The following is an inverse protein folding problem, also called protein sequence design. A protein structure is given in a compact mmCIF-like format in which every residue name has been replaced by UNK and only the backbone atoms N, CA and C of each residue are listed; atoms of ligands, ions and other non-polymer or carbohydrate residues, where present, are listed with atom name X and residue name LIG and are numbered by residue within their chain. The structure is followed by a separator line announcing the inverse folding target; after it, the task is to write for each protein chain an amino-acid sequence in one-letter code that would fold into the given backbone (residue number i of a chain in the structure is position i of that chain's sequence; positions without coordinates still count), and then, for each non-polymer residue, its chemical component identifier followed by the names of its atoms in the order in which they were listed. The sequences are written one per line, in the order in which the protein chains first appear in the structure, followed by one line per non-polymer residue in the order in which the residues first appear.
data_IF_663743158680
#
_entry.id   IF_663743158680
#
_cell.length_a   1.000
_cell.length_b   1.000
_cell.length_c   1.000
_cell.angle_alpha   90.00
_cell.angle_beta   90.00
_cell.angle_gamma   90.00
#
_symmetry.space_group_name_H-M   'P 1'
#
loop_
_entity.id
_entity.type
_entity.pdbx_description
1 polymer ?
#
# COMPACT_ATOMS: atom_id res chain seq x y z
N UNK A 1 -10.97 19.31 -10.13
CA UNK A 1 -10.20 17.87 -10.35
C UNK A 1 -10.82 17.05 -10.97
N UNK A 2 -9.89 15.85 -11.51
CA UNK A 2 -11.05 14.61 -12.07
C UNK A 2 -11.98 14.17 -10.97
N UNK A 3 -12.89 13.44 -10.96
CA UNK A 3 -13.95 12.22 -10.56
C UNK A 3 -13.08 11.34 -10.19
N UNK A 4 -12.74 10.66 -9.18
CA UNK A 4 -12.55 9.79 -9.00
C UNK A 4 -13.46 8.07 -9.79
N UNK A 5 -14.38 8.55 -9.13
CA UNK A 5 -15.99 7.67 -9.49
C UNK A 5 -15.85 7.41 -11.16
N UNK A 6 -16.31 8.58 -11.57
CA UNK A 6 -16.23 8.87 -12.87
C UNK A 6 -14.75 8.18 -14.04
N UNK A 7 -13.55 8.25 -13.22
CA UNK A 7 -12.16 7.49 -13.82
C UNK A 7 -13.01 5.85 -13.34
N UNK A 8 -13.43 5.87 -13.01
CA UNK A 8 -12.95 4.04 -12.08
C UNK A 8 -14.65 3.66 -13.35
N UNK A 9 -15.74 4.03 -13.10
CA UNK A 9 -16.39 3.90 -14.78
C UNK A 9 -16.05 3.68 -15.85
N UNK A 10 -15.47 5.09 -16.46
CA UNK A 10 -14.35 5.06 -17.55
C UNK A 10 -13.16 3.35 -17.60
N UNK A 11 -12.78 3.12 -16.31
CA UNK A 11 -12.14 1.79 -16.64
C UNK A 11 -12.34 0.98 -16.98
N UNK A 12 -13.47 0.53 -16.04
CA UNK A 12 -14.28 -0.52 -16.04
C UNK A 12 -14.89 -0.92 -17.63
N UNK A 13 -15.22 0.11 -18.02
CA UNK A 13 -15.97 0.32 -19.53
C UNK A 13 -14.35 -0.22 -20.35
N UNK A 14 -13.20 0.46 -20.51
CA UNK A 14 -12.07 -0.19 -21.19
C UNK A 14 -11.52 -1.16 -20.82
N UNK A 15 -11.78 -1.99 -19.81
CA UNK A 15 -11.01 -3.69 -19.98
C UNK A 15 -11.18 -4.76 -20.36
N UNK A 16 -12.11 -4.33 -21.47
CA UNK A 16 -13.51 -5.43 -22.43
C UNK A 16 -12.51 -5.06 -23.89
N UNK A 17 -11.84 -3.84 -23.79
CA UNK A 17 -11.14 -3.20 -25.45
C UNK A 17 -9.61 -2.83 -25.25
N UNK A 18 -9.29 -2.26 -24.01
CA UNK A 18 -8.38 -1.82 -24.17
C UNK A 18 -7.32 -2.03 -22.63
N UNK A 19 -6.72 -2.82 -22.39
CA UNK A 19 -6.27 -3.12 -21.05
C UNK A 19 -5.32 -2.16 -20.31
N UNK A 20 -4.60 -1.74 -21.30
CA UNK A 20 -3.59 -0.38 -20.83
C UNK A 20 -3.95 0.69 -20.75
N UNK A 21 -4.82 1.03 -21.74
CA UNK A 21 -6.02 2.23 -21.12
C UNK A 21 -6.53 2.01 -19.82
N UNK A 22 -7.39 1.05 -19.71
CA UNK A 22 -7.82 0.86 -18.45
C UNK A 22 -7.29 0.86 -17.18
N UNK A 23 -5.85 0.12 -17.30
CA UNK A 23 -4.75 0.59 -16.17
C UNK A 23 -4.09 1.99 -15.54
N UNK A 24 -4.15 2.22 -17.00
CA UNK A 24 -3.75 3.96 -16.99
C UNK A 24 -4.75 4.72 -16.14
N UNK A 25 -6.20 4.46 -16.51
CA UNK A 25 -7.28 5.30 -16.11
C UNK A 25 -7.41 5.01 -14.68
N UNK A 26 -7.07 3.70 -14.11
CA UNK A 26 -7.25 3.18 -12.39
C UNK A 26 -6.08 4.07 -12.04
N UNK A 27 -4.98 3.95 -12.51
CA UNK A 27 -4.10 4.79 -11.82
C UNK A 27 -4.12 6.25 -11.56
N UNK A 28 -5.03 6.83 -12.43
CA UNK A 28 -5.67 8.52 -12.36
C UNK A 28 -6.60 8.58 -11.59
N UNK A 29 -7.76 7.25 -11.18
CA UNK A 29 -9.01 7.46 -10.08
C UNK A 29 -8.20 7.18 -8.64
N UNK A 30 -7.12 6.83 -8.42
CA UNK A 30 -6.30 6.45 -7.30
C UNK A 30 -5.71 7.78 -6.89
N UNK A 31 -5.04 8.80 -7.91
CA UNK A 31 -4.51 9.89 -7.23
C UNK A 31 -5.65 11.07 -7.41
N UNK A 32 -6.71 10.85 -8.17
CA UNK A 32 -7.53 11.81 -8.03
C UNK A 32 -8.42 11.32 -6.68
N UNK A 33 -8.73 10.03 -6.24
CA UNK A 33 -9.08 9.45 -5.00
C UNK A 33 -8.51 10.22 -3.48
N UNK A 34 -7.17 10.03 -3.55
CA UNK A 34 -6.25 10.59 -2.94
C UNK A 34 -6.49 12.07 -2.62
N UNK A 35 -5.95 12.29 -3.81
CA UNK A 35 -5.76 14.07 -3.77
C UNK A 35 -7.91 14.51 -3.50
N UNK A 36 -8.50 14.00 -3.46
CA UNK A 36 -10.14 14.32 -2.29
C UNK A 36 -10.00 13.58 -1.06
N UNK A 37 -9.47 12.58 -0.89
CA UNK A 37 -9.01 12.01 0.74
C UNK A 37 -8.22 13.34 1.72
N UNK A 38 -7.31 13.58 1.04
CA UNK A 38 -6.41 14.51 1.48
C UNK A 38 -7.09 16.01 1.87
N UNK A 39 -8.12 16.73 0.98
CA UNK A 39 -8.80 17.33 0.96
C UNK A 39 -9.43 17.46 2.26
N UNK A 40 -10.06 16.30 2.55
CA UNK A 40 -11.11 15.91 4.24
C UNK A 40 -9.91 15.75 5.24
N UNK A 41 -8.46 15.72 5.31
CA UNK A 41 -7.66 15.59 6.82
C UNK A 41 -7.57 16.72 7.32
N UNK A 42 -7.81 18.38 7.02
CA UNK A 42 -8.37 19.28 7.48
C UNK A 42 -9.30 19.01 9.06
N UNK A 43 -10.21 17.88 8.50
CA UNK A 43 -11.34 17.35 9.46
C UNK A 43 -9.90 16.55 10.89
N UNK A 44 -10.20 16.94 12.09
CA UNK A 44 -9.78 16.12 13.00
C UNK A 44 -9.89 14.54 13.11
N UNK A 45 -11.36 14.49 13.04
CA UNK A 45 -12.39 13.52 12.87
C UNK A 45 -11.89 12.22 11.57
N UNK A 46 -11.69 12.91 10.73
CA UNK A 46 -11.23 12.56 9.63
C UNK A 46 -9.69 11.98 10.12
N UNK A 47 -8.65 12.60 10.36
CA UNK A 47 -7.68 12.30 10.44
C UNK A 47 -7.33 11.04 11.47
N UNK A 48 -7.83 11.60 12.68
CA UNK A 48 -7.69 9.66 13.72
C UNK A 48 -8.27 8.96 13.18
N UNK A 49 -9.36 8.56 12.23
CA UNK A 49 -9.53 7.48 11.55
C UNK A 49 -8.83 7.00 10.31
N UNK A 50 -8.09 8.15 9.64
CA UNK A 50 -6.67 7.48 8.69
C UNK A 50 -6.00 7.09 9.61
N UNK A 51 -5.52 7.70 11.20
CA UNK A 51 -4.37 7.12 11.83
C UNK A 51 -5.09 5.58 12.38
N UNK A 52 -6.20 5.89 12.56
CA UNK A 52 -6.66 4.23 13.32
C UNK A 52 -6.62 3.24 12.35
N UNK A 53 -7.17 3.26 11.42
CA UNK A 53 -6.74 2.65 10.10
C UNK A 53 -5.24 2.38 9.84
N UNK A 54 -4.63 3.25 9.41
CA UNK A 54 -2.59 2.84 9.17
C UNK A 54 -1.98 2.14 10.40
N UNK A 55 -2.78 2.25 12.11
CA UNK A 55 -1.88 1.04 13.26
C UNK A 55 -2.77 0.28 12.72
N UNK A 56 -4.17 -0.29 12.43
CA UNK A 56 -4.57 -1.06 12.16
C UNK A 56 -3.63 -2.20 11.12
N UNK A 57 -3.61 -2.04 9.85
CA UNK A 57 -2.73 -1.80 9.01
C UNK A 57 -1.46 -2.72 9.21
N UNK A 58 -0.85 -1.39 9.65
CA UNK A 58 0.61 -2.05 10.29
C UNK A 58 0.60 -3.29 11.13
N UNK A 59 -0.54 -3.72 12.18
CA UNK A 59 -0.60 -4.51 13.33
C UNK A 59 -0.77 -5.71 12.31
N UNK A 60 -1.63 -5.13 11.54
CA UNK A 60 -2.02 -6.69 10.59
C UNK A 60 -0.93 -7.06 9.81
N UNK A 61 -0.18 -6.44 9.18
CA UNK A 61 1.60 -6.67 8.46
C UNK A 61 1.98 -7.48 9.57
N UNK A 62 2.22 -6.74 10.53
CA UNK A 62 3.40 -7.51 11.31
C UNK A 62 2.59 -8.60 12.56
N UNK A 63 1.22 -8.50 12.30
CA UNK A 63 0.68 -10.87 12.78
C UNK A 63 1.12 -11.15 11.64
N UNK A 64 1.14 -11.16 10.41
CA UNK A 64 1.53 -11.98 8.90
C UNK A 64 2.83 -12.77 9.23
N UNK A 65 3.34 -11.63 9.55
CA UNK A 65 4.51 -12.04 9.40
C UNK A 65 5.47 -12.50 10.75
N UNK A 66 5.05 -11.98 11.74
CA UNK A 66 5.27 -13.23 12.88
C UNK A 66 4.30 -14.12 12.98
N UNK A 67 3.37 -14.61 12.35
CA UNK A 67 2.73 -15.49 12.24
C UNK A 67 3.51 -16.51 11.19
N UNK A 68 4.42 -15.86 10.01
CA UNK A 68 4.99 -16.73 8.98
C UNK A 68 6.43 -17.09 9.82
N UNK A 69 7.08 -16.34 10.89
CA UNK A 69 7.84 -16.60 11.63
C UNK A 69 8.09 -17.77 12.51
N UNK A 70 6.31 -18.27 12.85
CA UNK A 70 6.15 -19.14 13.97
C UNK A 70 5.81 -20.57 12.90
N UNK A 71 5.39 -20.43 11.76
CA UNK A 71 5.28 -21.45 11.03
C UNK A 71 6.02 -21.92 10.23
N UNK A 72 7.24 -21.41 10.64
CA UNK A 72 8.99 -21.68 9.84
C UNK A 72 8.06 -22.17 8.57
N UNK A 73 9.07 -22.08 7.68
CA UNK A 73 7.88 -22.40 6.30
C UNK A 73 8.89 -22.36 5.54
N UNK A 74 9.40 -23.61 4.11
CA UNK A 74 10.26 -23.44 3.72
C UNK A 74 10.35 -22.11 2.89
N UNK A 75 11.75 -21.52 2.70
CA UNK A 75 11.97 -20.26 2.30
C UNK A 75 11.47 -20.54 0.58
N UNK A 76 10.52 -19.80 0.15
CA UNK A 76 10.38 -19.82 -1.21
C UNK A 76 8.89 -20.59 -1.90
N UNK A 77 8.78 -21.75 -0.45
CA UNK A 77 7.96 -22.55 -0.80
C UNK A 77 6.31 -21.76 -0.68
N UNK A 78 5.36 -22.53 -1.09
CA UNK A 78 3.96 -22.09 -1.11
C UNK A 78 3.80 -20.72 -0.29
N UNK A 79 3.85 -21.83 1.44
CA UNK A 79 2.84 -20.60 2.76
C UNK A 79 4.36 -19.45 2.70
N UNK A 80 5.60 -19.69 2.58
CA UNK A 80 6.28 -18.63 2.88
C UNK A 80 5.97 -17.69 1.48
N UNK A 81 6.01 -18.29 0.45
CA UNK A 81 5.64 -16.83 -1.16
C UNK A 81 4.18 -16.39 -0.57
N UNK A 82 2.50 -17.13 0.13
CA UNK A 82 1.97 -16.41 0.37
C UNK A 82 1.79 -15.55 1.57
N UNK A 83 2.27 -15.81 2.16
CA UNK A 83 2.47 -14.85 3.91
C UNK A 83 3.28 -13.76 3.18
N UNK A 84 4.61 -14.16 2.45
CA UNK A 84 5.01 -12.65 1.80
C UNK A 84 4.59 -12.07 0.92
N UNK A 85 3.68 -12.52 -0.05
CA UNK A 85 2.87 -11.63 -0.91
C UNK A 85 1.55 -10.98 -0.01
N UNK A 86 0.93 -11.55 0.67
CA UNK A 86 0.27 -11.40 1.89
C UNK A 86 0.53 -10.41 2.55
N UNK A 87 1.79 -9.65 3.28
CA UNK A 87 2.61 -9.11 4.05
C UNK A 87 2.92 -7.30 3.03
N UNK A 88 3.20 -8.29 1.70
CA UNK A 88 3.58 -7.05 0.75
C UNK A 88 2.74 -6.35 -0.22
N UNK A 89 1.64 -7.02 -0.16
CA UNK A 89 0.37 -5.94 -0.59
C UNK A 89 -0.02 -4.98 0.42
N UNK A 90 0.06 -5.24 1.70
CA UNK A 90 -0.32 -4.70 2.96
C UNK A 90 0.10 -3.42 2.66
N UNK A 91 1.92 -3.55 2.88
CA UNK A 91 3.14 -2.66 2.47
C UNK A 91 2.70 -1.78 1.40
N UNK A 92 2.38 -2.03 0.61
CA UNK A 92 2.36 -1.34 -0.58
C UNK A 92 1.31 -0.50 -0.55
N UNK A 93 0.10 -0.77 0.46
CA UNK A 93 -1.04 0.47 0.88
C UNK A 93 -0.45 1.04 1.55
N UNK A 94 0.53 0.80 2.69
CA UNK A 94 0.88 1.81 3.43
C UNK A 94 1.67 3.12 2.98
N UNK A 95 2.90 2.14 2.40
CA UNK A 95 3.46 3.12 1.76
C UNK A 95 3.74 4.13 -0.22
N UNK A 96 2.26 3.39 -0.05
CA UNK A 96 2.68 3.95 -1.66
C UNK A 96 0.87 4.59 -1.62
N UNK A 97 -0.03 4.35 -0.96
CA UNK A 97 -1.50 4.99 -1.14
C UNK A 97 -1.55 6.29 0.30
N UNK A 98 -1.04 5.32 1.07
CA UNK A 98 -1.08 6.61 2.95
C UNK A 98 -0.14 7.07 3.08
N UNK A 99 0.82 6.89 3.01
CA UNK A 99 1.66 7.71 2.95
C UNK A 99 1.93 8.96 1.77
N UNK A 100 1.18 8.93 0.63
CA UNK A 100 0.76 10.13 0.21
C UNK A 100 -0.34 11.01 0.68
N UNK A 101 -0.84 10.87 2.34
CA UNK A 101 -1.80 11.63 2.96
C UNK A 101 -0.56 12.14 3.58
N UNK A 102 -0.86 13.35 3.45
CA UNK A 102 0.06 14.33 4.44
C UNK A 102 -0.60 14.61 6.24
N UNK A 103 -0.12 14.50 7.56
CA UNK A 103 -0.88 15.48 8.69
C UNK A 103 -0.21 16.58 8.09
N UNK A 104 -0.88 17.61 7.60
CA UNK A 104 -0.51 18.89 6.94
C UNK A 104 -0.73 19.94 8.63
N UNK A 105 -1.54 19.30 9.04
CA UNK A 105 -1.78 20.07 10.94
C UNK A 105 -0.60 19.46 11.99
N UNK A 106 0.15 18.57 11.91
CA UNK A 106 0.90 18.63 12.82
C UNK A 106 0.29 17.84 14.38
N UNK A 107 -1.10 17.26 14.00
CA UNK A 107 -1.87 16.90 15.14
C UNK A 107 -1.84 15.27 15.37
N UNK A 108 -1.50 14.57 14.16
CA UNK A 108 -1.19 13.18 14.48
C UNK A 108 -0.19 12.55 14.39
N UNK A 109 0.47 10.99 14.76
CA UNK A 109 1.24 10.62 14.87
C UNK A 109 1.66 9.75 12.87
N UNK A 110 1.31 10.46 12.04
CA UNK A 110 1.12 10.25 11.18
C UNK A 110 2.70 10.13 10.57
N UNK A 111 3.00 10.85 10.57
CA UNK A 111 4.80 11.09 10.30
C UNK A 111 5.86 10.06 11.32
N UNK A 112 5.45 9.78 12.06
CA UNK A 112 6.23 8.52 13.23
C UNK A 112 5.59 7.51 12.75
N UNK A 113 4.32 7.14 11.95
CA UNK A 113 3.88 5.86 11.61
C UNK A 113 4.40 5.55 10.61
N UNK A 114 4.55 6.68 9.74
CA UNK A 114 5.09 6.95 7.69
C UNK A 114 6.48 6.07 7.86
N UNK A 115 7.46 6.57 8.97
CA UNK A 115 9.10 6.01 9.19
C UNK A 115 9.07 4.72 9.17
N UNK A 116 7.76 3.99 10.42
CA UNK A 116 8.21 2.78 11.07
C UNK A 116 7.78 1.99 9.70
N UNK A 117 6.59 2.43 8.88
CA UNK A 117 5.70 1.57 7.96
C UNK A 117 6.79 1.42 6.75
N UNK A 118 7.95 2.40 6.51
CA UNK A 118 9.14 2.26 5.54
C UNK A 118 10.14 1.34 6.24
N UNK A 119 10.37 0.81 7.51
CA UNK A 119 11.19 -0.13 8.24
C UNK A 119 10.16 -1.70 7.98
N UNK A 120 9.02 -1.54 8.26
CA UNK A 120 8.81 -2.78 7.88
C UNK A 120 8.64 -3.16 6.58
N UNK A 121 8.28 -2.13 5.28
CA UNK A 121 8.48 -2.55 4.02
C UNK A 121 9.13 -2.90 3.60
N UNK A 122 10.67 -2.61 3.96
CA UNK A 122 12.26 -3.18 3.82
C UNK A 122 11.71 -4.55 3.96
N UNK A 123 12.02 -4.92 5.35
CA UNK A 123 11.78 -6.39 5.70
C UNK A 123 10.99 -6.86 5.09
N UNK A 124 9.83 -6.61 4.87
CA UNK A 124 9.03 -7.57 3.65
C UNK A 124 9.57 -7.79 2.86
N UNK A 125 10.69 -6.87 1.51
CA UNK A 125 10.90 -6.93 0.98
C UNK A 125 12.21 -7.71 1.09
N UNK A 126 12.81 -8.30 1.87
CA UNK A 126 13.47 -9.30 1.91
C UNK A 126 12.65 -10.63 1.85
N UNK A 127 11.92 -10.48 2.79
CA UNK A 127 11.09 -11.87 2.82
C UNK A 127 10.39 -12.15 0.86
N UNK A 128 10.13 -11.03 0.23
CA UNK A 128 9.30 -11.40 -0.87
C UNK A 128 10.16 -11.53 -2.21
N UNK A 129 11.64 -10.97 -1.80
CA UNK A 129 12.52 -11.95 -2.76
C UNK A 129 13.43 -12.85 -2.21
N UNK A 130 13.04 -13.49 -1.13
CA UNK A 130 13.13 -14.94 -0.58
C UNK A 130 12.09 -15.93 -1.19
N UNK A 131 10.98 -15.31 -1.32
CA UNK A 131 9.76 -16.51 -1.86
C UNK A 131 10.12 -16.16 -3.87
N UNK A 132 10.99 -15.47 -4.29
CA UNK A 132 11.07 -15.27 -5.43
C UNK A 132 10.15 -14.02 -6.16
N UNK A 133 9.85 -13.71 -5.40
CA UNK A 133 8.92 -12.28 -6.08
C UNK A 133 10.28 -11.35 -6.74
N UNK A 134 9.74 -11.56 -8.19
CA UNK A 134 10.98 -10.39 -8.76
C UNK A 134 10.16 -9.49 -9.34
N UNK A 135 9.26 -9.43 -10.13
CA UNK A 135 8.66 -8.77 -11.09
C UNK A 135 7.98 -7.53 -10.43
N UNK A 136 8.37 -6.50 -10.52
CA UNK A 136 7.64 -5.04 -10.07
C UNK A 136 8.06 -5.02 -8.60
N UNK A 137 8.76 -5.66 -7.62
CA UNK A 137 8.91 -4.89 -6.27
C UNK A 137 9.15 -3.66 -6.16
N UNK A 138 8.57 -2.75 -5.30
CA UNK A 138 8.42 -1.63 -5.18
C UNK A 138 9.53 -1.53 -3.58
N UNK A 139 10.07 -0.03 -3.78
CA UNK A 139 10.90 0.30 -2.75
C UNK A 139 9.55 1.18 -1.46
N UNK A 140 10.08 1.53 -0.47
CA UNK A 140 9.28 2.31 0.44
C UNK A 140 8.87 3.20 -0.29
N UNK A 141 9.48 3.82 -1.27
CA UNK A 141 8.49 5.14 -2.20
C UNK A 141 7.93 4.85 -3.29
N UNK A 142 7.55 3.51 -3.42
CA UNK A 142 7.21 3.44 -4.56
C UNK A 142 7.51 3.41 -5.43
N UNK A 143 9.15 3.37 -5.69
CA UNK A 143 10.38 3.33 -7.31
C UNK A 143 9.78 1.72 -7.17
N UNK A 144 10.59 1.63 -8.11
CA UNK A 144 10.93 -0.29 -9.18
C UNK A 144 12.22 -0.22 -8.36
N UNK A 145 12.40 -1.40 -7.72
CA UNK A 145 13.99 -1.96 -7.22
C UNK A 145 14.19 -2.92 -8.67
N UNK A 146 15.11 -2.08 -9.43
CA UNK A 146 15.75 -2.53 -10.27
C UNK A 146 16.99 -3.73 -9.71
N UNK A 147 17.34 -4.46 -9.98
CA UNK A 147 18.24 -5.14 -9.55
C UNK A 147 19.32 -4.96 -10.05
#
# INVERSE_FOLDING_TARGET
MDDWKVLIDQAMQQETTDLIGAHATYGRAVRAGLAHAQMLLDDIEAAQIIEALYGALVAYSQQVMLRMKAEDPEIGGVDHAFRAGQAYGVSCVLNHLIDQLTDVAGITALGALDDFSDTLHHEIVVQSRAAGLTVELLDAKGDVLLE
#
